data_IF_721046133409
#
_entry.id   IF_721046133409
#
_cell.length_a   1.000
_cell.length_b   1.000
_cell.length_c   1.000
_cell.angle_alpha   90.00
_cell.angle_beta   90.00
_cell.angle_gamma   90.00
#
_symmetry.space_group_name_H-M   'P 1'
#
loop_
_entity.id
_entity.type
_entity.pdbx_description
1 polymer ?
#
# COMPACT_ATOMS: atom_id res chain seq x y z
N UNK A 1 -2.88 -9.01 -1.03
CA UNK A 1 -3.02 -10.82 -1.43
C UNK A 1 -2.44 -11.45 -0.21
N UNK A 2 -1.05 -11.16 0.45
CA UNK A 2 -0.82 -11.96 1.54
C UNK A 2 -1.24 -11.94 2.92
N UNK A 3 -2.15 -10.59 3.24
CA UNK A 3 -3.71 -10.42 4.35
C UNK A 3 -4.56 -11.51 4.16
N UNK A 4 -4.93 -11.55 2.52
CA UNK A 4 -5.73 -12.66 2.36
C UNK A 4 -5.80 -14.17 2.48
N UNK A 5 -4.23 -14.79 2.12
CA UNK A 5 -3.71 -15.76 2.18
C UNK A 5 -3.65 -16.08 3.36
N UNK A 6 -2.63 -15.20 4.04
CA UNK A 6 -2.78 -15.12 6.17
C UNK A 6 -4.24 -15.56 6.60
N UNK A 7 -4.99 -15.08 6.34
CA UNK A 7 -6.38 -15.14 6.37
C UNK A 7 -7.07 -16.46 6.15
N UNK A 8 -6.98 -16.96 5.17
CA UNK A 8 -7.53 -18.48 4.71
C UNK A 8 -6.47 -19.49 5.82
N UNK A 9 -5.70 -19.16 6.22
CA UNK A 9 -4.52 -19.76 7.03
C UNK A 9 -4.85 -19.87 8.41
N UNK A 10 -6.44 -19.13 8.98
CA UNK A 10 -6.80 -19.14 9.76
C UNK A 10 -5.82 -18.20 11.17
N UNK A 11 -5.10 -17.20 10.32
CA UNK A 11 -4.34 -16.00 11.19
C UNK A 11 -5.11 -14.71 11.26
N UNK A 12 -5.19 -14.00 12.35
CA UNK A 12 -6.12 -13.04 12.99
C UNK A 12 -4.88 -11.73 11.83
N UNK A 13 -5.76 -11.10 11.08
CA UNK A 13 -4.22 -10.51 10.30
C UNK A 13 -4.98 -8.74 10.49
N UNK A 14 -3.78 -7.79 10.74
CA UNK A 14 -3.90 -6.58 11.31
C UNK A 14 -2.79 -5.49 10.03
N UNK A 15 -3.01 -4.89 9.17
CA UNK A 15 -2.62 -4.52 8.36
C UNK A 15 -2.23 -2.85 9.01
N UNK A 16 -1.06 -2.45 9.10
CA UNK A 16 -0.77 -0.56 9.87
C UNK A 16 -0.38 0.02 8.62
N UNK A 17 -0.84 1.18 8.26
CA UNK A 17 -0.23 1.62 7.52
C UNK A 17 1.62 2.02 7.60
N UNK A 18 2.29 2.11 6.58
CA UNK A 18 3.79 1.75 6.36
C UNK A 18 3.97 3.80 7.02
N UNK A 19 3.15 4.41 7.20
CA UNK A 19 3.66 5.95 7.58
C UNK A 19 3.31 6.11 8.96
N UNK A 20 3.31 4.89 10.23
CA UNK A 20 3.00 4.42 11.04
C UNK A 20 4.13 4.03 11.52
N UNK A 21 4.31 2.76 11.13
CA UNK A 21 5.55 2.59 11.27
C UNK A 21 6.70 3.03 11.46
N UNK A 22 6.96 3.58 10.53
CA UNK A 22 8.33 4.19 9.79
C UNK A 22 8.88 5.08 11.05
N UNK A 23 8.64 5.78 12.18
CA UNK A 23 8.85 6.36 13.40
C UNK A 23 10.02 5.37 13.81
N UNK A 24 9.27 4.40 13.71
CA UNK A 24 10.04 3.40 15.02
C UNK A 24 11.23 2.30 14.64
N UNK A 25 11.30 2.71 12.81
CA UNK A 25 12.12 1.95 12.24
C UNK A 25 13.86 2.67 12.48
N UNK A 26 14.63 2.11 13.24
CA UNK A 26 16.26 2.18 13.42
C UNK A 26 17.28 2.78 12.41
N UNK A 27 17.98 3.56 12.42
CA UNK A 27 18.54 3.57 11.47
C UNK A 27 19.37 2.19 10.57
N UNK A 28 19.14 2.57 9.17
CA UNK A 28 19.55 1.22 8.04
C UNK A 28 18.32 0.44 7.98
N UNK A 29 17.63 0.22 6.71
CA UNK A 29 17.11 -0.83 6.43
C UNK A 29 17.37 -2.08 6.84
N UNK A 30 16.86 -3.13 7.17
CA UNK A 30 17.04 -4.31 7.11
C UNK A 30 15.99 -5.06 7.86
N UNK A 31 15.37 -6.33 7.45
CA UNK A 31 14.11 -7.27 7.91
C UNK A 31 14.39 -6.95 9.67
N UNK A 32 15.03 -7.33 10.35
CA UNK A 32 14.97 -7.69 11.58
C UNK A 32 14.48 -6.28 12.42
N UNK A 33 15.20 -4.78 11.80
CA UNK A 33 14.89 -3.66 12.03
C UNK A 33 12.99 -3.13 11.78
N UNK A 34 12.92 -3.70 10.37
CA UNK A 34 11.43 -3.45 10.37
C UNK A 34 10.54 -4.48 11.10
N UNK A 35 10.51 -5.79 11.72
CA UNK A 35 9.81 -6.73 12.40
C UNK A 35 9.99 -6.03 13.88
N UNK A 36 10.96 -5.15 14.37
CA UNK A 36 11.22 -4.44 15.52
C UNK A 36 10.47 -3.41 15.71
N UNK A 37 10.32 -2.75 14.65
CA UNK A 37 9.62 -1.44 14.48
C UNK A 37 7.81 -1.83 14.27
N UNK A 38 7.91 -2.61 13.82
CA UNK A 38 6.43 -3.64 13.88
C UNK A 38 5.86 -3.57 14.81
N UNK A 39 6.49 -4.37 15.76
CA UNK A 39 6.44 -4.78 17.05
C UNK A 39 5.98 -3.93 18.06
N UNK A 40 7.06 -2.85 17.62
CA UNK A 40 7.14 -1.37 18.56
C UNK A 40 5.23 -0.73 18.46
N UNK A 41 4.94 -0.44 16.82
CA UNK A 41 3.94 -0.15 16.36
C UNK A 41 2.62 -0.42 17.08
N UNK A 42 2.70 -1.46 16.67
CA UNK A 42 1.51 -2.52 17.21
C UNK A 42 1.16 -2.09 18.74
N UNK A 43 2.20 -1.71 19.55
CA UNK A 43 1.77 -1.59 21.41
C UNK A 43 1.08 -0.16 21.38
N UNK A 44 1.28 0.53 20.69
CA UNK A 44 0.54 2.03 21.08
C UNK A 44 -0.82 2.22 20.73
N UNK A 45 -1.48 2.85 22.11
CA UNK A 45 -2.82 2.51 22.10
C UNK A 45 -3.59 3.08 21.02
N UNK A 46 -3.14 4.51 20.07
CA UNK A 46 -3.98 4.89 19.29
C UNK A 46 -3.62 4.24 18.36
N UNK A 47 -3.19 3.30 17.52
CA UNK A 47 -2.74 2.65 16.16
C UNK A 47 -3.92 2.00 15.93
N UNK A 48 -4.14 2.82 14.10
CA UNK A 48 -5.16 2.69 13.39
C UNK A 48 -4.52 1.50 12.14
N UNK A 49 -5.32 0.31 12.02
CA UNK A 49 -5.36 -0.56 11.27
C UNK A 49 -5.95 -0.05 9.69
N UNK A 50 -5.61 -0.93 8.58
CA UNK A 50 -6.67 -0.88 7.79
C UNK A 50 -7.28 -1.98 7.32
N UNK A 51 -8.16 -2.33 6.69
CA UNK A 51 -8.74 -3.64 6.27
C UNK A 51 -8.23 -3.96 5.27
N UNK A 52 -7.71 -5.24 5.05
CA UNK A 52 -7.99 -6.21 3.96
C UNK A 52 -8.39 -5.72 2.92
N UNK A 53 -7.67 -5.46 1.48
CA UNK A 53 -8.42 -5.18 0.06
C UNK A 53 -9.00 -6.78 -0.06
N UNK A 54 -10.17 -5.80 -0.59
CA UNK A 54 -10.54 -7.93 -1.23
C UNK A 54 -10.39 -7.34 -2.76
N UNK A 55 -10.79 -8.31 -3.58
CA UNK A 55 -10.30 -9.17 -5.32
C UNK A 55 -10.81 -7.91 -5.80
N UNK A 56 -12.15 -7.78 -5.17
CA UNK A 56 -13.19 -6.96 -6.36
C UNK A 56 -12.36 -5.34 -5.94
N UNK A 57 -12.53 -4.46 -4.95
CA UNK A 57 -11.52 -3.71 -5.04
C UNK A 57 -10.23 -3.81 -5.12
N UNK A 58 -9.35 -4.33 -5.77
CA UNK A 58 -8.34 -4.38 -6.01
C UNK A 58 -8.38 -4.76 -7.82
N UNK A 59 -9.21 -4.60 -7.88
CA UNK A 59 -9.22 -5.00 -9.61
C UNK A 59 -10.34 -3.63 -9.80
N UNK A 60 -10.88 -2.82 -9.03
CA UNK A 60 -11.82 -1.67 -9.73
C UNK A 60 -10.40 -0.70 -9.12
N UNK A 61 -9.37 -0.88 -8.64
CA UNK A 61 -8.09 0.32 -8.44
C UNK A 61 -7.41 0.28 -10.03
N UNK A 62 -7.25 -0.88 -10.43
CA UNK A 62 -6.57 -1.42 -11.78
C UNK A 62 -7.15 -0.73 -13.03
N UNK A 63 -8.75 -0.61 -12.65
CA UNK A 63 -8.81 -0.07 -13.97
C UNK A 63 -9.19 1.22 -13.58
N UNK A 64 -8.98 2.02 -12.49
CA UNK A 64 -9.01 3.50 -12.40
C UNK A 64 -7.51 3.87 -12.80
N UNK A 65 -6.38 2.95 -12.46
CA UNK A 65 -4.64 3.00 -12.91
C UNK A 65 -5.43 2.96 -14.34
N UNK A 66 -5.51 2.18 -14.93
CA UNK A 66 -5.62 2.17 -16.73
C UNK A 66 -6.56 3.25 -17.20
N UNK A 67 -7.47 3.71 -16.37
CA UNK A 67 -7.78 4.89 -17.46
C UNK A 67 -7.15 6.43 -17.02
N UNK A 68 -6.33 6.18 -15.78
CA UNK A 68 -5.07 7.70 -15.30
C UNK A 68 -4.14 7.29 -16.15
N UNK A 69 -3.69 6.28 -17.12
CA UNK A 69 -2.30 5.99 -17.85
C UNK A 69 -3.16 6.58 -18.87
N UNK A 70 -4.12 6.02 -19.32
CA UNK A 70 -4.66 6.67 -20.99
C UNK A 70 -4.59 7.90 -21.12
N UNK A 71 -5.31 9.10 -19.79
CA UNK A 71 -5.49 9.73 -20.30
C UNK A 71 -4.26 10.69 -19.86
N UNK A 72 -3.45 10.79 -19.20
CA UNK A 72 -1.95 11.16 -19.34
C UNK A 72 -1.45 10.76 -20.81
N UNK A 73 -1.33 9.47 -21.59
CA UNK A 73 -1.24 9.32 -22.64
C UNK A 73 -1.69 10.46 -23.88
N UNK A 74 -3.01 10.52 -23.60
CA UNK A 74 -3.63 11.97 -24.61
C UNK A 74 -3.39 12.84 -24.31
N UNK A 75 -3.16 13.36 -23.26
CA UNK A 75 -2.51 15.17 -23.07
C UNK A 75 -1.34 14.94 -23.73
N UNK A 76 -0.65 14.03 -23.53
CA UNK A 76 1.16 13.94 -23.86
C UNK A 76 0.91 13.95 -25.55
N UNK A 77 -0.07 13.11 -26.17
CA UNK A 77 -0.03 12.97 -27.45
C UNK A 77 -0.69 14.36 -28.24
N UNK A 78 -1.68 15.15 -27.61
CA UNK A 78 -2.13 16.91 -27.67
C UNK A 78 -1.32 17.18 -27.44
N UNK A 79 -0.46 17.54 -26.57
CA UNK A 79 0.79 18.59 -26.39
C UNK A 79 2.20 18.35 -27.49
N UNK A 80 2.32 16.73 -27.90
CA UNK A 80 3.64 16.88 -29.02
C UNK A 80 2.56 17.10 -30.53
N UNK A 81 1.44 17.25 -30.47
CA UNK A 81 0.67 17.91 -32.06
C UNK A 81 1.21 19.52 -31.87
N UNK A 82 0.25 20.29 -30.52
CA UNK A 82 0.88 21.53 -30.62
C UNK A 82 2.09 22.37 -30.67
N UNK A 83 3.00 21.39 -30.15
CA UNK A 83 3.88 22.05 -30.24
C UNK A 83 5.31 21.74 -31.76
N UNK A 84 4.04 20.96 -32.59
CA UNK A 84 4.91 21.66 -33.81
C UNK A 84 4.13 22.36 -34.69
#
# INVERSE_FOLDING_TARGET
>A
HWSRELETLGHTVRLMPPAYVKPYVKRQKNDTTDAEAICEAVTRPNMRFVPTTTVEQQSCLMLHRARHLFIRQQTAVINSIRAY
#
